data_IF_852281819714
#
_entry.id   IF_852281819714
#
_cell.length_a   1.000
_cell.length_b   1.000
_cell.length_c   1.000
_cell.angle_alpha   90.00
_cell.angle_beta   90.00
_cell.angle_gamma   90.00
#
_symmetry.space_group_name_H-M   'P 1'
#
loop_
_entity.id
_entity.type
_entity.pdbx_description
1 polymer ?
#
# COMPACT_ATOMS: atom_id res chain seq x y z
N UNK A 1 -16.81 -38.57 -36.08
CA UNK A 1 -17.78 -38.10 -34.62
C UNK A 1 -16.76 -38.43 -33.03
N UNK A 2 -15.89 -37.78 -32.83
CA UNK A 2 -15.38 -37.55 -31.61
C UNK A 2 -16.10 -36.79 -30.53
N UNK A 3 -16.74 -37.68 -29.77
CA UNK A 3 -16.87 -37.21 -28.03
C UNK A 3 -16.16 -36.59 -27.49
N UNK A 4 -15.89 -35.29 -27.45
CA UNK A 4 -15.26 -34.69 -26.15
C UNK A 4 -15.91 -34.97 -25.04
N UNK A 5 -15.07 -35.43 -23.75
CA UNK A 5 -15.69 -35.76 -22.82
C UNK A 5 -15.65 -34.43 -21.61
N UNK A 6 -16.44 -33.86 -21.49
CA UNK A 6 -16.82 -32.26 -20.90
C UNK A 6 -16.51 -32.40 -19.05
N UNK A 7 -15.44 -33.01 -18.50
CA UNK A 7 -15.87 -33.69 -17.18
C UNK A 7 -13.99 -34.01 -16.64
N UNK A 8 -13.78 -32.59 -16.68
CA UNK A 8 -12.20 -32.48 -15.69
C UNK A 8 -12.17 -31.09 -15.58
N UNK A 9 -13.10 -30.47 -14.52
CA UNK A 9 -12.24 -29.31 -14.41
C UNK A 9 -11.41 -29.39 -13.09
N UNK A 10 -10.41 -28.94 -13.46
CA UNK A 10 -9.32 -29.11 -12.06
C UNK A 10 -9.74 -28.75 -10.51
N UNK A 11 -10.17 -29.35 -9.86
CA UNK A 11 -10.46 -29.10 -8.43
C UNK A 11 -10.15 -28.13 -8.11
N UNK A 12 -10.84 -27.80 -7.59
CA UNK A 12 -10.71 -26.26 -6.66
C UNK A 12 -10.01 -27.27 -5.25
N UNK A 13 -8.47 -26.69 -5.77
CA UNK A 13 -7.74 -27.05 -3.88
C UNK A 13 -8.24 -25.94 -3.43
N UNK A 14 -9.01 -26.56 -2.42
CA UNK A 14 -9.33 -26.27 -1.17
C UNK A 14 -8.21 -25.40 -0.40
N UNK A 15 -7.91 -24.08 -0.75
CA UNK A 15 -7.30 -23.26 0.42
C UNK A 15 -7.48 -23.38 1.77
N UNK A 16 -6.34 -24.69 2.46
CA UNK A 16 -6.60 -24.89 3.86
C UNK A 16 -6.20 -23.65 4.02
N UNK A 17 -6.92 -22.72 5.58
CA UNK A 17 -6.62 -21.60 6.41
C UNK A 17 -4.93 -22.34 6.95
N UNK A 18 -3.79 -21.61 6.64
CA UNK A 18 -2.81 -22.21 7.25
C UNK A 18 -2.47 -21.74 8.42
N UNK A 19 -2.62 -20.83 9.00
CA UNK A 19 -2.95 -19.87 10.00
C UNK A 19 -3.73 -18.34 9.77
N UNK A 20 -4.24 -17.91 10.91
CA UNK A 20 -5.09 -16.71 10.85
C UNK A 20 -3.94 -15.65 11.36
N UNK A 21 -3.36 -15.06 10.65
CA UNK A 21 -2.39 -13.94 11.15
C UNK A 21 -2.97 -12.66 11.97
N UNK A 22 -3.95 -12.27 11.79
CA UNK A 22 -5.17 -11.19 12.37
C UNK A 22 -6.04 -11.44 12.04
N UNK A 23 -6.88 -11.17 13.07
CA UNK A 23 -8.01 -11.10 13.33
C UNK A 23 -8.73 -9.56 12.87
N UNK A 24 -10.49 -9.56 12.70
CA UNK A 24 -10.90 -8.17 12.41
C UNK A 24 -10.61 -7.46 13.38
N UNK A 25 -10.23 -7.59 14.53
CA UNK A 25 -10.53 -6.62 15.97
C UNK A 25 -9.41 -6.31 15.70
N UNK A 26 -8.34 -7.38 15.66
CA UNK A 26 -6.54 -7.29 15.99
C UNK A 26 -6.43 -5.67 14.75
N UNK A 27 -7.19 -5.91 13.44
CA UNK A 27 -7.00 -5.12 12.38
C UNK A 27 -7.42 -3.31 12.34
N UNK A 28 -8.49 -3.65 13.07
CA UNK A 28 -9.51 -2.17 13.78
C UNK A 28 -8.38 -1.13 14.52
N UNK A 29 -7.66 -2.36 15.73
CA UNK A 29 -6.82 -1.06 16.49
C UNK A 29 -5.94 -1.13 15.82
N UNK A 30 -5.09 -1.61 14.92
CA UNK A 30 -3.94 -1.52 14.05
C UNK A 30 -4.09 0.05 13.33
N UNK A 31 -5.26 -0.32 12.48
CA UNK A 31 -5.35 1.17 11.44
C UNK A 31 -5.79 2.33 12.25
N UNK A 32 -6.41 2.25 13.88
CA UNK A 32 -6.99 3.17 14.76
C UNK A 32 -5.44 3.64 15.01
N UNK A 33 -4.51 2.83 15.41
CA UNK A 33 -2.86 3.23 16.14
C UNK A 33 -2.43 3.89 14.78
N UNK A 34 -2.46 3.57 13.37
CA UNK A 34 -1.84 3.97 12.58
C UNK A 34 -2.00 5.24 12.32
N UNK A 35 -3.36 5.69 12.09
CA UNK A 35 -4.12 7.30 11.58
C UNK A 35 -4.14 8.14 12.89
N UNK A 36 -3.75 7.54 13.99
CA UNK A 36 -3.09 8.35 15.22
C UNK A 36 -1.59 8.82 15.18
N UNK A 37 -0.87 7.69 14.59
CA UNK A 37 0.41 8.20 14.87
C UNK A 37 0.83 8.99 13.25
N UNK A 38 -0.03 8.76 12.58
CA UNK A 38 -0.09 9.42 11.34
C UNK A 38 0.01 11.19 11.51
N UNK A 39 -1.31 11.39 12.39
CA UNK A 39 -2.16 12.58 12.61
C UNK A 39 -0.80 13.25 13.54
N UNK A 40 -0.25 12.53 14.79
CA UNK A 40 0.40 12.88 15.49
C UNK A 40 2.26 13.41 15.02
N UNK A 41 2.43 12.61 14.06
CA UNK A 41 4.06 12.88 13.50
C UNK A 41 3.90 13.62 12.79
N UNK A 42 2.67 14.86 12.21
CA UNK A 42 2.75 15.65 10.95
C UNK A 42 2.04 16.26 11.42
N UNK A 43 1.34 16.79 12.95
CA UNK A 43 0.76 17.88 13.41
C UNK A 43 -0.49 18.08 12.76
N UNK A 44 -1.28 17.35 12.52
CA UNK A 44 -2.60 16.97 11.80
C UNK A 44 -2.40 16.39 10.66
N UNK A 45 -3.65 16.68 9.64
CA UNK A 45 -3.62 15.90 8.57
C UNK A 45 -3.50 16.71 7.25
N UNK A 46 -3.73 18.36 7.42
CA UNK A 46 -4.11 19.24 6.10
C UNK A 46 -3.01 18.82 5.03
N UNK A 47 -1.32 18.98 5.38
CA UNK A 47 -0.48 18.51 4.26
C UNK A 47 -0.30 17.57 3.96
N UNK A 48 -1.31 16.21 4.66
CA UNK A 48 -0.72 14.57 4.32
C UNK A 48 -1.96 13.73 3.29
N UNK A 49 -0.95 13.65 2.33
CA UNK A 49 -1.61 12.73 1.28
C UNK A 49 -1.55 10.69 1.83
N UNK A 50 -2.57 10.10 1.69
CA UNK A 50 -2.34 8.94 2.06
C UNK A 50 -2.23 8.77 0.69
N UNK A 51 -1.22 7.56 0.65
CA UNK A 51 -1.19 6.90 -1.15
C UNK A 51 -1.10 5.09 -0.48
N UNK A 52 -2.45 4.63 -0.96
CA UNK A 52 -2.25 3.00 -1.21
C UNK A 52 -1.57 2.41 -2.58
N UNK A 53 -0.20 1.53 -2.10
CA UNK A 53 -0.04 0.44 -3.45
C UNK A 53 -0.59 -0.47 -3.51
N UNK A 54 -1.07 -0.27 -4.70
CA UNK A 54 -2.17 -1.83 -5.25
C UNK A 54 -1.34 -2.84 -5.24
N UNK A 55 -1.75 -4.13 -4.69
CA UNK A 55 -3.51 -3.85 -4.91
C UNK A 55 -3.77 -3.86 -3.23
N UNK A 56 -2.99 -4.51 -2.03
CA UNK A 56 -3.27 -4.75 -0.76
C UNK A 56 -3.33 -3.89 0.20
N UNK A 57 -2.33 -2.50 -0.67
CA UNK A 57 -2.20 -1.37 0.27
C UNK A 57 -3.47 -0.37 0.04
N UNK A 58 -4.10 -0.56 -1.39
CA UNK A 58 -5.68 0.49 -1.28
C UNK A 58 -6.49 0.17 -0.48
N UNK A 59 -7.07 -0.68 -0.02
CA UNK A 59 -7.89 -1.19 0.99
C UNK A 59 -7.75 -0.65 2.63
N UNK A 60 -6.05 -0.43 2.48
CA UNK A 60 -5.74 0.14 4.23
C UNK A 60 -5.71 1.29 3.86
N UNK A 61 -5.16 1.81 2.99
CA UNK A 61 -5.34 3.11 2.91
C UNK A 61 -6.61 4.18 3.20
N UNK A 62 -7.60 3.29 2.70
CA UNK A 62 -9.16 3.88 2.74
C UNK A 62 -9.16 3.85 3.76
N UNK A 63 -9.30 2.95 4.74
CA UNK A 63 -9.86 2.89 6.14
C UNK A 63 -8.68 3.86 7.39
N UNK A 64 -7.58 3.85 7.02
CA UNK A 64 -6.40 4.76 7.73
C UNK A 64 -7.18 6.74 7.29
N UNK A 65 -8.05 6.70 5.77
CA UNK A 65 -8.12 7.75 5.26
C UNK A 65 -9.53 8.18 6.09
N UNK A 66 -10.22 6.99 5.96
CA UNK A 66 -11.80 7.28 7.14
C UNK A 66 -11.29 7.39 8.77
N UNK A 67 -10.81 6.77 9.10
CA UNK A 67 -10.24 6.95 10.22
C UNK A 67 -9.42 8.56 10.73
N UNK A 68 -8.80 9.16 9.90
CA UNK A 68 -7.91 10.51 10.21
C UNK A 68 -9.12 11.29 10.03
N UNK A 69 -9.84 11.09 8.73
CA UNK A 69 -11.36 12.04 8.83
C UNK A 69 -11.99 11.95 10.38
N UNK A 70 -11.89 10.84 10.76
CA UNK A 70 -13.01 11.02 12.47
C UNK A 70 -12.15 11.23 13.37
N UNK A 71 -10.96 11.48 13.42
CA UNK A 71 -10.36 12.22 14.41
C UNK A 71 -9.76 13.91 14.22
N UNK A 72 -9.66 14.27 12.79
CA UNK A 72 -9.61 15.57 12.26
C UNK A 72 -10.56 16.05 12.20
N UNK A 73 -11.90 15.54 11.99
CA UNK A 73 -12.94 15.94 11.20
C UNK A 73 -13.14 16.57 9.46
N UNK A 74 -11.65 16.27 9.06
CA UNK A 74 -11.08 16.58 7.41
C UNK A 74 -10.58 15.14 7.05
N UNK A 75 -11.16 15.01 5.86
CA UNK A 75 -10.54 14.26 4.56
C UNK A 75 -9.20 14.36 4.34
N UNK A 76 -8.31 13.84 4.60
CA UNK A 76 -6.86 13.61 3.81
C UNK A 76 -6.76 13.68 2.57
N UNK A 77 -5.78 13.82 2.20
CA UNK A 77 -5.68 13.67 0.26
C UNK A 77 -5.20 12.23 0.35
N UNK A 78 -6.02 11.92 -0.64
CA UNK A 78 -5.89 10.08 -1.05
C UNK A 78 -5.41 10.10 -2.56
N UNK A 79 -5.09 8.90 -2.74
CA UNK A 79 -4.09 8.76 -3.82
C UNK A 79 -3.89 6.77 -4.21
N UNK A 80 -3.90 6.53 -5.48
CA UNK A 80 -3.43 4.89 -5.57
C UNK A 80 -2.26 4.98 -6.09
N UNK A 81 -1.10 4.23 -6.20
CA UNK A 81 -0.09 3.88 -6.79
C UNK A 81 0.15 2.67 -7.60
N UNK A 82 0.15 2.11 -8.45
CA UNK A 82 0.28 1.02 -9.14
C UNK A 82 1.61 0.73 -9.50
N UNK A 83 2.82 -0.13 -8.84
CA UNK A 83 4.33 -0.20 -9.40
C UNK A 83 4.75 -1.48 -9.99
N UNK A 84 3.53 -2.20 -10.82
CA UNK A 84 3.58 -3.21 -11.15
C UNK A 84 5.08 -3.05 -12.36
N UNK A 85 5.00 -1.76 -13.08
CA UNK A 85 6.08 -1.16 -14.40
C UNK A 85 7.36 -1.20 -13.65
N UNK A 86 7.31 -0.48 -12.12
CA UNK A 86 8.82 -0.76 -11.72
C UNK A 86 9.35 -1.50 -11.08
N UNK A 87 8.89 -2.92 -11.05
CA UNK A 87 9.17 -4.13 -10.28
C UNK A 87 10.07 -4.73 -11.17
N UNK A 88 11.53 -5.26 -10.85
CA UNK A 88 12.61 -5.91 -11.58
C UNK A 88 12.20 -7.15 -11.96
N UNK A 89 11.27 -7.33 -11.63
CA UNK A 89 10.58 -9.36 -11.53
C UNK A 89 9.85 -9.44 -13.07
N UNK A 90 9.80 -8.63 -13.81
CA UNK A 90 8.82 -8.53 -14.73
C UNK A 90 9.54 -9.31 -15.92
N UNK A 91 10.70 -9.77 -16.21
CA UNK A 91 11.50 -10.37 -16.84
C UNK A 91 11.26 -11.95 -17.16
N UNK A 92 9.93 -12.65 -16.42
CA UNK A 92 9.78 -13.98 -16.40
C UNK A 92 8.41 -13.65 -16.71
N UNK A 93 7.35 -12.79 -16.86
CA UNK A 93 6.10 -13.03 -17.08
C UNK A 93 6.03 -13.12 -18.49
N UNK A 94 5.64 -13.96 -19.28
CA UNK A 94 5.23 -14.71 -20.54
C UNK A 94 4.32 -13.68 -21.14
N UNK A 95 3.45 -12.94 -20.34
CA UNK A 95 2.03 -12.37 -20.75
C UNK A 95 2.16 -11.05 -20.36
N UNK A 96 1.77 -9.71 -21.38
CA UNK A 96 2.21 -8.43 -21.03
C UNK A 96 1.10 -8.12 -19.66
N UNK A 97 1.89 -7.53 -18.92
CA UNK A 97 1.24 -7.09 -17.35
C UNK A 97 0.13 -6.17 -17.74
N UNK A 98 -0.92 -6.51 -17.01
CA UNK A 98 -2.38 -5.61 -16.62
C UNK A 98 -1.44 -4.42 -15.71
N UNK A 99 -1.51 -3.59 -16.24
CA UNK A 99 -1.03 -2.18 -15.84
C UNK A 99 -2.01 -1.60 -15.41
N UNK A 100 -3.23 -1.32 -14.30
CA UNK A 100 -3.47 -0.28 -13.63
C UNK A 100 -3.51 1.15 -13.85
N UNK A 101 -3.71 1.81 -13.92
CA UNK A 101 -3.47 3.05 -13.65
C UNK A 101 -2.99 4.19 -12.42
N UNK A 102 -2.47 4.84 -12.29
CA UNK A 102 -2.14 5.45 -10.94
C UNK A 102 -2.62 6.29 -11.10
N UNK A 103 -3.49 6.63 -9.90
CA UNK A 103 -4.60 7.43 -9.63
C UNK A 103 -3.79 8.73 -8.41
N UNK A 104 -3.70 9.51 -8.88
CA UNK A 104 -3.01 10.84 -8.00
C UNK A 104 -3.06 12.15 -8.78
N UNK A 105 -4.63 12.21 -8.54
CA UNK A 105 -5.72 13.33 -8.71
C UNK A 105 -5.17 15.41 -8.47
N UNK A 106 -4.33 14.95 -7.88
CA UNK A 106 -3.70 15.91 -6.58
C UNK A 106 -2.01 16.28 -6.76
N UNK A 107 -1.10 17.47 -7.18
CA UNK A 107 -0.17 18.33 -8.09
C UNK A 107 0.65 17.10 -6.03
N UNK A 108 1.68 16.58 -5.85
CA UNK A 108 2.40 15.73 -4.35
C UNK A 108 3.37 16.47 -4.17
N UNK A 109 3.49 17.70 -4.90
CA UNK A 109 4.99 18.72 -4.47
C UNK A 109 4.37 19.61 -3.05
N UNK A 110 5.57 19.02 -2.79
CA UNK A 110 5.87 19.54 -0.94
C UNK A 110 4.79 19.26 -0.44
N UNK A 111 3.94 18.04 -0.34
CA UNK A 111 3.19 17.14 0.37
C UNK A 111 4.00 16.18 1.35
N UNK A 112 3.65 16.15 1.91
CA UNK A 112 4.17 14.80 3.01
C UNK A 112 3.17 13.70 2.56
N UNK A 113 3.89 12.92 1.77
CA UNK A 113 3.29 11.44 1.21
C UNK A 113 3.40 10.39 2.39
N UNK A 114 2.19 9.54 2.64
CA UNK A 114 2.22 8.25 3.54
C UNK A 114 1.84 7.32 2.59
N UNK A 115 3.11 6.63 2.33
CA UNK A 115 2.62 4.98 1.87
C UNK A 115 2.16 4.19 2.27
N UNK A 116 1.09 3.30 2.09
CA UNK A 116 0.50 2.35 2.66
C UNK A 116 0.51 1.20 1.96
N UNK A 117 1.13 0.12 2.41
CA UNK A 117 1.29 -1.40 1.92
C UNK A 117 0.46 -2.41 3.40
N UNK A 118 0.10 -3.62 2.54
CA UNK A 118 0.06 -4.45 3.90
C UNK A 118 1.08 -5.13 4.68
N UNK A 119 2.25 -5.48 3.92
CA UNK A 119 4.02 -6.37 4.04
C UNK A 119 5.08 -5.58 3.58
N UNK A 120 5.49 -5.22 4.55
CA UNK A 120 7.03 -4.46 4.03
C UNK A 120 7.80 -5.71 3.93
N UNK A 121 8.12 -6.44 3.17
CA UNK A 121 8.90 -7.49 2.93
C UNK A 121 10.44 -7.25 2.21
N UNK A 122 10.95 -6.51 1.60
CA UNK A 122 11.80 -6.26 0.76
C UNK A 122 11.75 -4.89 0.19
N UNK A 123 12.86 -3.99 0.64
CA UNK A 123 12.87 -2.59 0.12
C UNK A 123 12.26 -2.23 -1.47
N UNK A 124 12.45 -3.14 -2.04
CA UNK A 124 12.21 -3.37 -3.52
C UNK A 124 10.65 -2.82 -3.77
N UNK A 125 9.80 -3.58 -3.45
CA UNK A 125 8.46 -2.59 -3.13
C UNK A 125 8.48 -0.83 -3.02
N UNK A 126 8.93 -0.60 -1.75
CA UNK A 126 9.23 1.23 -1.63
C UNK A 126 10.84 1.64 -2.53
N UNK A 127 11.13 1.22 -3.22
CA UNK A 127 12.14 1.56 -3.94
C UNK A 127 11.12 1.99 -5.26
N UNK A 128 10.54 0.88 -5.70
CA UNK A 128 9.46 1.03 -7.16
C UNK A 128 8.68 2.22 -6.82
N UNK A 129 7.75 2.47 -5.44
CA UNK A 129 7.02 3.52 -5.15
C UNK A 129 7.41 4.80 -5.30
N UNK A 130 8.97 5.21 -4.72
CA UNK A 130 9.03 5.94 -4.56
C UNK A 130 10.36 6.73 -5.68
N UNK A 131 10.86 5.82 -6.73
CA UNK A 131 10.87 5.86 -8.07
C UNK A 131 9.57 6.37 -9.05
N UNK A 132 8.94 5.69 -8.94
CA UNK A 132 7.34 6.02 -9.47
C UNK A 132 6.91 7.70 -8.54
N UNK A 133 6.85 7.73 -7.59
CA UNK A 133 6.04 9.23 -6.73
C UNK A 133 7.48 10.20 -7.50
N UNK A 134 8.68 10.22 -7.98
CA UNK A 134 9.64 11.56 -8.25
C UNK A 134 9.13 11.78 -9.85
N UNK A 135 8.32 10.59 -10.36
CA UNK A 135 7.92 10.87 -11.64
C UNK A 135 6.47 12.06 -11.84
N UNK A 136 5.87 12.02 -10.79
CA UNK A 136 4.69 13.31 -10.60
C UNK A 136 5.08 13.89 -9.81
N UNK A 137 6.12 14.55 -8.88
CA UNK A 137 6.76 15.61 -8.80
C UNK A 137 7.11 15.33 -7.38
N UNK A 138 7.79 16.28 -6.63
CA UNK A 138 8.42 16.60 -5.46
C UNK A 138 7.90 16.76 -3.91
N UNK A 139 7.55 15.74 -3.54
CA UNK A 139 6.69 16.00 -1.79
C UNK A 139 7.88 15.90 -0.87
N UNK A 140 7.81 16.61 0.09
CA UNK A 140 8.46 17.16 0.73
C UNK A 140 9.24 16.20 2.02
N UNK A 141 8.37 15.51 2.33
CA UNK A 141 8.49 13.99 2.73
C UNK A 141 7.76 13.00 2.43
N UNK A 142 8.13 11.69 2.68
CA UNK A 142 7.31 10.70 2.20
C UNK A 142 7.65 9.27 3.75
N UNK A 143 6.70 9.34 4.09
CA UNK A 143 6.43 8.39 5.40
C UNK A 143 5.93 6.73 4.85
N UNK A 144 6.18 5.88 5.39
CA UNK A 144 6.06 4.42 5.00
C UNK A 144 4.91 3.70 5.88
N UNK A 145 3.98 3.56 6.07
CA UNK A 145 3.23 2.44 6.84
C UNK A 145 2.95 1.17 6.67
N UNK A 146 2.61 0.35 7.32
CA UNK A 146 2.51 -1.13 7.01
C UNK A 146 2.01 -1.88 8.83
N UNK A 147 0.41 -2.63 8.30
CA UNK A 147 0.20 -2.93 9.66
C UNK A 147 1.00 -4.35 9.76
N UNK A 148 1.55 -5.08 8.98
CA UNK A 148 2.76 -6.19 9.72
C UNK A 148 4.20 -5.55 9.62
N UNK A 149 4.52 -4.78 10.58
CA UNK A 149 6.11 -4.59 10.59
C UNK A 149 6.77 -5.97 11.17
N UNK A 150 7.49 -7.09 10.33
CA UNK A 150 8.16 -8.14 11.25
C UNK A 150 9.28 -7.28 11.92
N UNK A 151 9.88 -7.95 12.82
CA UNK A 151 10.81 -7.32 14.00
C UNK A 151 12.02 -7.05 14.07
N UNK A 152 12.28 -6.78 12.31
CA UNK A 152 13.45 -5.80 11.80
C UNK A 152 13.00 -4.85 11.13
N UNK A 153 12.28 -3.97 11.86
CA UNK A 153 12.27 -2.45 11.38
C UNK A 153 12.55 -1.68 11.58
N UNK A 154 13.60 -2.18 12.78
CA UNK A 154 14.58 -0.69 13.13
C UNK A 154 15.51 -0.23 12.04
N UNK A 155 15.88 -1.12 11.40
CA UNK A 155 17.10 -0.33 9.85
C UNK A 155 15.56 0.55 9.10
N UNK A 156 14.57 -0.04 8.79
CA UNK A 156 13.93 0.81 8.18
C UNK A 156 13.29 2.19 8.12
N UNK A 157 13.11 2.45 9.79
CA UNK A 157 12.78 3.45 10.21
C UNK A 157 13.86 4.93 10.54
N UNK A 158 15.09 4.52 9.57
CA UNK A 158 16.19 5.39 9.56
C UNK A 158 15.88 5.88 7.54
N UNK A 159 15.25 4.90 6.72
CA UNK A 159 14.99 5.45 5.43
C UNK A 159 13.90 6.42 5.34
N UNK A 160 13.17 7.14 6.32
CA UNK A 160 12.22 7.86 6.67
C UNK A 160 12.29 9.22 6.54
N UNK A 161 13.74 9.51 6.43
CA UNK A 161 14.20 11.03 6.39
C UNK A 161 15.01 10.83 5.26
N UNK A 162 14.97 10.36 3.76
CA UNK A 162 15.84 10.64 2.93
C UNK A 162 14.36 11.99 2.09
N UNK A 163 14.72 12.73 1.77
CA UNK A 163 14.67 14.23 1.27
C UNK A 163 16.56 14.57 0.88
#
# INVERSE_FOLDING_TARGET
MLCYDLHRMPDEKSLTEKSRIMDSARMKRAISRLASEIVEENQGAKDVYIVGIRRRGVPLAERIVDKIAEIEGEMPLFGIIDITLYRDDLSTVGASPIVNRTELDTDIDDKIIVLVDDVLYTGRTIRAALDQLMDFGRPRKVQLKSIRSEEHTSELQSLTNIV
#
